data_IF_700735251806
#
_entry.id   IF_700735251806
#
_cell.length_a   1.000
_cell.length_b   1.000
_cell.length_c   1.000
_cell.angle_alpha   90.00
_cell.angle_beta   90.00
_cell.angle_gamma   90.00
#
_symmetry.space_group_name_H-M   'P 1'
#
loop_
_entity.id
_entity.type
_entity.pdbx_description
1 polymer ?
#
# COMPACT_ATOMS: atom_id res chain seq x y z
N UNK A 1 -27.30 -24.64 -37.51
CA UNK A 1 -26.04 -23.64 -38.12
C UNK A 1 -25.23 -23.68 -37.57
N UNK A 2 -23.90 -24.33 -37.76
CA UNK A 2 -22.74 -24.57 -37.08
C UNK A 2 -22.16 -23.24 -37.07
N UNK A 3 -21.63 -23.18 -35.73
CA UNK A 3 -20.67 -21.72 -35.66
C UNK A 3 -19.46 -22.16 -36.00
N UNK A 4 -18.51 -21.36 -36.74
CA UNK A 4 -17.36 -21.38 -37.45
C UNK A 4 -16.52 -20.24 -36.43
N UNK A 5 -15.68 -21.10 -35.75
CA UNK A 5 -14.78 -19.55 -34.77
C UNK A 5 -13.95 -19.28 -36.16
N UNK A 6 -14.40 -18.27 -35.86
CA UNK A 6 -14.44 -16.42 -36.81
C UNK A 6 -12.67 -16.17 -36.46
N UNK A 7 -11.84 -16.83 -35.26
CA UNK A 7 -10.41 -16.66 -35.07
C UNK A 7 -10.19 -17.88 -33.96
N UNK A 8 -8.80 -17.89 -34.47
CA UNK A 8 -8.32 -19.07 -33.04
C UNK A 8 -7.32 -18.45 -32.61
N UNK A 9 -7.31 -18.15 -30.79
CA UNK A 9 -6.52 -17.05 -30.22
C UNK A 9 -5.75 -17.93 -29.13
N UNK A 10 -5.55 -19.42 -29.62
CA UNK A 10 -4.96 -20.33 -28.87
C UNK A 10 -3.05 -19.91 -28.58
N UNK A 11 -2.67 -19.34 -29.61
CA UNK A 11 -1.56 -18.80 -29.64
C UNK A 11 -0.77 -17.95 -28.80
N UNK A 12 -2.11 -16.95 -28.05
CA UNK A 12 -2.02 -15.92 -27.54
C UNK A 12 -0.97 -16.08 -26.19
N UNK A 13 -0.29 -15.24 -25.34
CA UNK A 13 0.43 -15.53 -23.95
C UNK A 13 -0.83 -15.57 -23.03
N UNK A 14 -0.36 -16.63 -22.32
CA UNK A 14 -1.22 -16.88 -21.18
C UNK A 14 -0.82 -15.76 -19.88
N UNK A 15 -0.68 -15.42 -20.09
CA UNK A 15 0.03 -13.89 -19.23
C UNK A 15 0.60 -12.74 -20.04
N UNK A 16 0.78 -11.47 -19.64
CA UNK A 16 1.71 -10.03 -19.88
C UNK A 16 1.90 -9.52 -18.50
N UNK A 17 2.54 -8.65 -18.73
CA UNK A 17 3.28 -7.70 -17.91
C UNK A 17 2.97 -6.33 -18.30
N UNK A 18 2.52 -5.68 -17.25
CA UNK A 18 2.23 -3.76 -17.42
C UNK A 18 1.00 -3.71 -18.22
N UNK A 19 0.74 -2.70 -19.05
CA UNK A 19 -0.43 -2.31 -19.73
C UNK A 19 -1.23 -3.42 -20.36
N UNK A 20 -0.61 -4.92 -21.00
CA UNK A 20 -1.00 -5.86 -21.20
C UNK A 20 -1.14 -6.49 -20.74
N UNK A 21 -1.46 -6.49 -19.30
CA UNK A 21 -2.30 -7.28 -18.46
C UNK A 21 -3.64 -6.89 -18.10
N UNK A 22 -5.07 -7.77 -18.17
CA UNK A 22 -5.96 -7.60 -17.60
C UNK A 22 -6.00 -6.75 -16.41
N UNK A 23 -5.25 -7.55 -15.26
CA UNK A 23 -4.61 -7.48 -14.10
C UNK A 23 -4.04 -6.09 -13.85
N UNK A 24 -3.52 -5.50 -14.75
CA UNK A 24 -2.68 -4.34 -14.23
C UNK A 24 -3.86 -2.94 -14.20
N UNK A 25 -4.71 -3.17 -15.26
CA UNK A 25 -6.00 -2.50 -15.40
C UNK A 25 -6.90 -2.30 -13.80
N UNK A 26 -7.03 -3.56 -13.44
CA UNK A 26 -7.97 -3.65 -12.41
C UNK A 26 -7.44 -3.14 -11.10
N UNK A 27 -6.20 -3.49 -10.89
CA UNK A 27 -5.07 -3.10 -10.02
C UNK A 27 -5.06 -1.20 -10.27
N UNK A 28 -4.88 -0.91 -11.03
CA UNK A 28 -4.67 0.63 -11.27
C UNK A 28 -6.71 1.09 -11.24
N UNK A 29 -7.34 0.43 -11.32
CA UNK A 29 -8.78 1.13 -10.90
C UNK A 29 -8.96 1.13 -9.99
N UNK A 30 -8.43 -0.33 -9.21
CA UNK A 30 -8.74 -0.24 -7.81
C UNK A 30 -8.08 0.70 -6.76
N UNK A 31 -6.56 1.08 -7.13
CA UNK A 31 -6.02 2.22 -6.82
C UNK A 31 -6.66 3.47 -7.22
N UNK A 32 -7.04 3.88 -8.25
CA UNK A 32 -7.73 5.27 -8.08
C UNK A 32 -9.34 4.97 -7.20
N UNK A 33 -9.83 4.06 -6.83
CA UNK A 33 -11.36 4.02 -6.29
C UNK A 33 -10.10 4.31 -4.17
N UNK A 34 -9.32 3.75 -3.97
CA UNK A 34 -8.95 3.73 -2.97
C UNK A 34 -8.21 4.85 -2.66
N UNK A 35 -7.75 5.55 -3.84
CA UNK A 35 -6.72 6.76 -4.03
C UNK A 35 -8.14 7.85 -3.67
N UNK A 36 -9.16 7.48 -4.06
CA UNK A 36 -9.83 8.75 -3.75
C UNK A 36 -10.52 8.50 -2.22
N UNK A 37 -10.97 7.43 -1.98
CA UNK A 37 -10.84 7.62 -0.30
C UNK A 37 -10.03 8.11 0.20
N UNK A 38 -8.82 8.12 0.22
CA UNK A 38 -7.70 9.24 0.63
C UNK A 38 -7.87 10.59 0.52
N UNK A 39 -8.30 10.85 -0.60
CA UNK A 39 -8.14 12.37 -0.81
C UNK A 39 -9.22 12.64 -0.52
N UNK A 40 -10.42 11.85 -0.23
CA UNK A 40 -11.54 12.33 0.58
C UNK A 40 -11.40 13.02 2.00
N UNK A 41 -10.50 12.09 2.39
CA UNK A 41 -10.05 12.08 4.03
C UNK A 41 -9.24 13.21 4.50
N UNK A 42 -8.11 12.62 3.49
CA UNK A 42 -7.06 14.35 3.38
C UNK A 42 -8.15 15.67 3.18
N UNK A 43 -9.07 16.07 2.27
CA UNK A 43 -9.70 17.01 2.03
C UNK A 43 -10.69 16.81 3.17
N UNK A 44 -11.42 16.41 4.19
CA UNK A 44 -12.16 16.50 5.28
C UNK A 44 -11.24 16.92 6.11
N UNK A 45 -10.09 16.34 6.36
CA UNK A 45 -9.03 17.41 7.24
C UNK A 45 -8.90 18.38 7.66
N UNK A 46 -8.65 18.67 5.69
CA UNK A 46 -7.97 19.75 5.73
C UNK A 46 -9.26 21.35 5.52
N UNK A 47 -10.25 20.97 5.47
CA UNK A 47 -11.74 21.58 5.76
C UNK A 47 -11.79 21.54 7.22
N UNK A 48 -12.02 20.46 7.72
CA UNK A 48 -11.88 20.86 9.38
C UNK A 48 -10.74 21.91 9.77
N UNK A 49 -9.70 21.64 9.38
CA UNK A 49 -8.72 22.49 9.95
C UNK A 49 -9.07 23.79 9.61
N UNK A 50 -9.60 23.95 8.33
CA UNK A 50 -9.34 25.86 8.16
C UNK A 50 -10.55 26.28 8.78
N UNK A 51 -11.72 25.59 9.67
CA UNK A 51 -12.77 26.30 10.30
C UNK A 51 -12.21 26.18 11.29
N UNK A 52 -11.64 25.50 12.32
CA UNK A 52 -10.98 26.31 13.75
C UNK A 52 -9.65 26.31 13.79
N UNK A 53 -9.46 27.89 14.68
CA UNK A 53 -7.96 28.39 14.80
C UNK A 53 -7.18 27.35 15.29
N UNK A 54 -7.76 26.77 16.03
CA UNK A 54 -7.27 26.00 17.23
C UNK A 54 -7.65 24.13 16.69
N UNK A 55 -6.83 23.74 15.52
CA UNK A 55 -6.96 22.65 14.78
C UNK A 55 -6.94 21.22 15.61
N UNK A 56 -6.09 21.66 16.44
CA UNK A 56 -6.34 20.58 17.86
C UNK A 56 -7.17 19.97 18.75
N UNK A 57 -7.89 21.29 18.89
CA UNK A 57 -8.44 20.72 19.50
C UNK A 57 -8.58 20.57 21.03
N UNK A 58 -7.27 21.35 21.61
CA UNK A 58 -6.56 20.77 22.78
C UNK A 58 -5.72 19.58 23.05
N UNK A 59 -5.96 18.60 22.34
CA UNK A 59 -5.13 17.60 22.14
C UNK A 59 -3.40 17.84 22.26
N UNK A 60 -3.10 16.86 22.58
CA UNK A 60 -1.24 16.88 22.61
C UNK A 60 -0.89 16.98 20.64
N UNK A 61 0.24 17.41 21.13
CA UNK A 61 1.34 16.95 19.06
C UNK A 61 1.03 15.35 18.98
N UNK A 62 0.76 15.02 18.10
CA UNK A 62 1.12 13.22 18.08
C UNK A 62 3.28 13.83 17.77
N UNK A 63 3.18 12.08 18.73
CA UNK A 63 4.69 12.05 18.47
C UNK A 63 5.33 11.72 17.00
N UNK A 64 5.96 12.61 16.32
CA UNK A 64 6.55 12.54 15.42
C UNK A 64 6.79 10.99 14.68
N UNK A 65 8.05 10.78 15.55
CA UNK A 65 9.15 9.85 15.58
C UNK A 65 8.40 8.39 15.06
N UNK A 66 7.30 7.80 15.66
CA UNK A 66 6.80 6.81 14.28
C UNK A 66 6.58 6.84 13.01
N UNK A 67 5.63 8.24 12.69
CA UNK A 67 5.78 8.90 11.35
C UNK A 67 6.94 8.39 10.52
N UNK A 68 8.10 9.11 11.22
CA UNK A 68 9.62 9.67 10.54
C UNK A 68 10.15 7.81 10.27
N UNK A 69 9.97 7.36 11.57
CA UNK A 69 10.20 6.04 10.73
C UNK A 69 9.57 5.20 10.22
N UNK A 70 8.57 5.19 9.78
CA UNK A 70 7.78 4.70 8.77
C UNK A 70 7.70 5.16 7.70
N UNK A 71 7.98 6.10 7.49
CA UNK A 71 8.37 7.10 6.22
C UNK A 71 9.82 6.22 5.91
N UNK A 72 11.04 6.20 6.73
CA UNK A 72 11.99 5.72 6.45
C UNK A 72 12.07 4.59 6.05
N UNK A 73 11.36 3.52 6.70
CA UNK A 73 11.04 2.08 6.20
C UNK A 73 10.72 1.67 5.20
N UNK A 74 9.67 3.00 4.51
CA UNK A 74 9.26 2.63 3.53
C UNK A 74 9.82 2.91 2.43
N UNK A 75 10.89 4.33 2.61
CA UNK A 75 12.11 4.80 1.07
C UNK A 75 12.52 3.71 0.95
N UNK A 76 12.96 2.83 2.57
CA UNK A 76 14.07 2.01 2.27
C UNK A 76 13.64 0.74 1.45
N UNK A 77 12.78 0.21 1.61
CA UNK A 77 11.39 -0.74 1.17
C UNK A 77 11.39 -0.37 -0.49
N UNK A 78 11.41 0.95 -0.92
CA UNK A 78 11.26 0.95 -2.66
C UNK A 78 12.45 0.20 -3.69
N UNK A 79 13.78 0.80 -2.92
CA UNK A 79 14.73 -0.63 -4.02
C UNK A 79 14.29 -1.74 -4.01
N UNK A 80 14.36 -2.69 -2.88
CA UNK A 80 14.20 -4.15 -3.06
C UNK A 80 12.60 -4.36 -3.62
N UNK A 81 12.17 -3.62 -3.76
CA UNK A 81 10.45 -3.87 -4.38
C UNK A 81 10.52 -3.84 -5.81
N UNK A 82 11.60 -2.56 -6.49
CA UNK A 82 11.91 -2.36 -7.63
C UNK A 82 12.84 -3.63 -8.20
N UNK A 83 13.64 -3.81 -7.50
CA UNK A 83 14.45 -5.14 -7.78
C UNK A 83 13.87 -6.60 -7.65
N UNK A 84 12.86 -6.67 -6.94
CA UNK A 84 12.01 -7.88 -6.95
C UNK A 84 11.28 -7.63 -8.56
N UNK A 85 10.51 -6.61 -8.68
CA UNK A 85 9.82 -6.93 -10.14
C UNK A 85 10.69 -6.63 -11.51
N UNK A 86 11.68 -6.77 -10.99
CA UNK A 86 12.69 -6.97 -12.30
C UNK A 86 13.13 -8.82 -12.17
N UNK A 87 13.40 -9.38 -11.18
CA UNK A 87 13.17 -10.59 -11.35
C UNK A 87 12.00 -11.30 -11.83
N UNK A 88 10.75 -10.65 -10.98
CA UNK A 88 9.87 -11.11 -11.68
C UNK A 88 9.34 -11.12 -13.42
N UNK A 89 10.06 -10.14 -13.95
CA UNK A 89 9.75 -10.17 -15.25
C UNK A 89 10.69 -11.10 -16.04
N UNK A 90 11.82 -11.65 -15.52
CA UNK A 90 12.71 -12.80 -16.25
C UNK A 90 12.45 -13.79 -15.74
N UNK A 91 11.45 -13.93 -14.78
CA UNK A 91 10.45 -15.06 -14.32
C UNK A 91 11.39 -15.98 -13.44
N UNK A 92 12.23 -15.56 -12.10
CA UNK A 92 13.96 -15.93 -11.90
C UNK A 92 13.11 -16.30 -10.59
N UNK A 93 12.38 -17.38 -10.71
CA UNK A 93 12.04 -18.11 -9.25
C UNK A 93 12.69 -17.92 -7.98
N UNK A 94 14.00 -18.63 -7.57
CA UNK A 94 14.94 -18.59 -6.62
C UNK A 94 15.21 -16.65 -6.24
N UNK A 95 15.32 -15.58 -7.11
CA UNK A 95 15.62 -14.47 -6.69
C UNK A 95 14.46 -14.06 -6.21
N UNK A 96 13.08 -14.20 -6.88
CA UNK A 96 11.68 -13.75 -6.70
C UNK A 96 11.54 -14.33 -4.90
N UNK A 97 11.55 -15.44 -4.91
CA UNK A 97 11.34 -15.87 -3.76
C UNK A 97 11.99 -15.38 -2.61
N UNK A 98 13.24 -14.86 -2.65
CA UNK A 98 14.66 -14.42 -1.74
C UNK A 98 13.39 -12.83 -1.26
N UNK A 99 13.15 -12.25 -2.73
CA UNK A 99 12.52 -10.84 -2.49
C UNK A 99 11.47 -10.64 -1.80
N UNK A 100 10.38 -11.61 -2.33
CA UNK A 100 9.04 -11.76 -1.76
C UNK A 100 9.40 -11.75 0.14
N UNK A 101 10.15 -12.58 0.36
CA UNK A 101 10.36 -12.85 2.04
C UNK A 101 10.98 -11.49 2.54
N UNK A 102 12.07 -10.88 1.76
CA UNK A 102 12.57 -9.34 2.17
C UNK A 102 11.78 -8.45 2.44
N UNK A 103 10.62 -8.86 1.03
CA UNK A 103 9.83 -7.76 1.16
C UNK A 103 8.33 -7.68 2.23
N UNK A 104 8.29 -9.14 2.68
CA UNK A 104 7.44 -9.48 3.92
C UNK A 104 8.11 -9.17 4.93
N UNK A 105 9.39 -9.32 5.38
CA UNK A 105 9.82 -8.42 6.58
C UNK A 105 10.02 -6.92 6.69
N UNK A 106 10.07 -6.26 5.17
CA UNK A 106 10.56 -4.64 5.57
C UNK A 106 8.38 -4.58 5.24
N UNK A 107 7.53 -5.24 5.13
CA UNK A 107 6.03 -4.59 5.19
C UNK A 107 5.84 -5.24 6.28
N UNK A 108 6.22 -5.93 7.72
CA UNK A 108 5.99 -5.99 8.57
C UNK A 108 6.47 -4.93 9.54
N UNK A 109 7.32 -4.46 9.38
CA UNK A 109 8.51 -4.02 10.35
C UNK A 109 7.93 -2.40 10.20
N UNK A 110 6.87 -1.74 9.67
CA UNK A 110 6.03 -0.80 9.80
C UNK A 110 4.91 -0.69 10.46
N UNK A 111 4.38 -2.05 10.59
CA UNK A 111 3.05 -2.40 11.00
C UNK A 111 3.27 -2.94 12.62
N UNK A 112 4.50 -3.09 12.89
CA UNK A 112 5.13 -2.94 14.52
C UNK A 112 5.47 -1.66 14.94
N UNK A 113 5.82 -0.77 14.18
CA UNK A 113 5.73 0.87 14.39
C UNK A 113 4.65 1.44 14.91
N UNK A 114 3.38 0.90 13.59
CA UNK A 114 1.81 1.40 13.90
C UNK A 114 1.40 0.50 15.51
N UNK A 115 1.62 -0.75 15.37
CA UNK A 115 1.34 -1.26 16.41
C UNK A 115 1.61 -0.30 17.92
N UNK A 116 2.51 0.09 18.02
CA UNK A 116 3.00 0.37 19.20
C UNK A 116 2.75 2.03 19.16
N UNK A 117 2.40 2.75 18.08
CA UNK A 117 1.74 3.85 18.14
C UNK A 117 0.50 4.38 18.40
N UNK A 118 -0.63 3.40 17.80
CA UNK A 118 -1.73 3.54 17.73
C UNK A 118 -2.66 3.72 19.76
N UNK A 119 -1.51 3.22 20.62
CA UNK A 119 -2.10 3.69 22.16
C UNK A 119 -1.21 4.65 22.40
N UNK A 120 0.02 5.50 21.78
CA UNK A 120 0.43 6.54 22.23
C UNK A 120 0.22 7.69 21.73
N UNK A 121 -0.94 7.68 20.74
CA UNK A 121 -1.75 8.83 20.36
C UNK A 121 -2.01 10.27 21.25
N UNK A 122 -2.37 9.06 22.28
CA UNK A 122 -3.23 9.81 23.71
C UNK A 122 -4.71 10.41 23.27
N UNK A 123 -5.66 10.28 22.33
CA UNK A 123 -6.48 10.60 22.01
C UNK A 123 -7.22 9.53 20.98
N UNK A 124 -8.66 9.17 21.66
CA UNK A 124 -9.40 8.33 21.14
C UNK A 124 -10.34 8.96 19.88
N UNK A 125 -10.90 8.24 18.70
CA UNK A 125 -11.42 8.34 17.61
C UNK A 125 -12.78 9.01 17.61
N UNK A 126 -13.52 9.00 19.12
CA UNK A 126 -14.45 10.04 19.06
C UNK A 126 -14.54 11.06 20.29
N UNK A 127 -13.00 11.30 20.49
CA UNK A 127 -12.87 12.27 21.10
C UNK A 127 -13.41 13.61 21.07
N UNK A 128 -13.11 14.01 19.84
CA UNK A 128 -13.48 15.54 18.73
C UNK A 128 -13.14 15.70 17.24
N UNK A 129 -13.19 16.27 16.32
CA UNK A 129 -13.38 16.16 15.30
C UNK A 129 -11.47 15.97 14.98
N UNK A 130 -10.59 16.46 15.40
CA UNK A 130 -8.97 16.23 15.26
C UNK A 130 -8.45 14.46 16.00
N UNK A 131 -9.43 14.18 16.75
CA UNK A 131 -8.98 12.98 17.04
C UNK A 131 -9.21 11.82 15.89
N UNK A 132 -10.83 11.99 15.58
CA UNK A 132 -11.55 10.98 14.20
C UNK A 132 -10.78 11.33 13.34
N UNK A 133 -10.11 12.59 12.77
CA UNK A 133 -9.73 12.62 11.39
C UNK A 133 -8.05 11.60 11.51
N UNK A 134 -7.36 11.97 12.69
CA UNK A 134 -6.00 11.22 13.28
C UNK A 134 -6.54 9.78 13.10
N UNK A 135 -7.51 9.26 13.64
CA UNK A 135 -7.89 7.49 13.40
C UNK A 135 -8.26 7.19 11.86
N UNK A 136 -8.89 7.63 11.22
CA UNK A 136 -9.20 7.64 10.45
C UNK A 136 -8.37 7.69 9.11
N UNK A 137 -7.16 8.61 8.96
CA UNK A 137 -6.23 8.69 8.22
C UNK A 137 -5.30 7.87 8.39
N UNK A 138 -4.91 7.99 9.80
CA UNK A 138 -4.00 6.00 9.87
C UNK A 138 -4.65 5.21 9.98
N UNK A 139 -5.80 4.67 10.33
CA UNK A 139 -6.48 3.59 10.26
C UNK A 139 -6.96 3.24 8.78
N UNK A 140 -7.09 4.21 8.08
CA UNK A 140 -6.95 3.94 6.30
C UNK A 140 -5.70 3.11 5.83
N UNK A 141 -4.84 3.89 6.03
CA UNK A 141 -3.59 3.85 6.00
C UNK A 141 -3.01 2.18 6.06
N UNK A 142 -3.13 2.25 7.68
CA UNK A 142 -2.95 1.24 8.27
C UNK A 142 -3.51 -0.26 7.98
N UNK A 143 -4.55 -0.15 7.05
CA UNK A 143 -5.51 -1.10 6.74
C UNK A 143 -5.38 -1.76 5.39
N UNK A 144 -4.99 -0.88 4.55
CA UNK A 144 -3.97 -0.54 3.62
C UNK A 144 -3.14 -1.97 3.36
N UNK A 145 -2.04 -1.12 4.21
CA UNK A 145 -0.45 -1.71 4.33
C UNK A 145 -0.82 -3.39 5.06
N UNK A 146 -1.77 -3.75 6.09
CA UNK A 146 -2.11 -4.92 6.16
C UNK A 146 -2.56 -5.31 5.40
N UNK A 147 -3.39 -4.84 3.99
CA UNK A 147 -3.88 -6.30 3.16
C UNK A 147 -2.76 -6.32 2.37
N UNK A 148 -1.98 -5.50 2.44
CA UNK A 148 -1.09 -5.22 1.17
C UNK A 148 0.17 -6.49 1.62
N UNK A 149 0.44 -6.52 2.73
CA UNK A 149 1.35 -7.36 3.30
C UNK A 149 0.96 -8.49 3.29
N UNK A 150 0.05 -8.91 3.39
CA UNK A 150 -0.97 -10.21 3.99
C UNK A 150 -1.31 -10.53 2.17
N UNK A 151 -1.34 -9.78 1.32
CA UNK A 151 -1.02 -10.13 -0.16
C UNK A 151 0.53 -10.84 -0.76
N UNK A 152 1.13 -10.34 -0.05
CA UNK A 152 2.59 -10.41 -0.41
C UNK A 152 2.63 -11.60 0.48
N UNK A 153 2.60 -11.76 1.52
CA UNK A 153 2.61 -13.20 2.36
C UNK A 153 2.17 -14.09 1.51
N UNK A 154 0.65 -14.20 1.57
CA UNK A 154 0.28 -14.88 0.57
C UNK A 154 1.13 -15.80 -0.47
N UNK A 155 1.32 -14.51 -1.43
CA UNK A 155 2.00 -14.82 -2.72
C UNK A 155 3.26 -15.26 -2.40
N UNK A 156 4.33 -15.00 -1.46
CA UNK A 156 5.24 -15.71 -0.68
C UNK A 156 5.36 -16.90 -0.75
N UNK A 157 4.47 -17.24 -0.28
CA UNK A 157 3.97 -19.00 0.55
C UNK A 157 3.88 -19.54 -0.88
N UNK A 158 2.73 -19.38 -1.67
CA UNK A 158 2.13 -19.88 -3.55
C UNK A 158 3.24 -20.02 -4.00
N UNK A 159 4.59 -18.82 -4.10
CA UNK A 159 5.59 -18.91 -5.05
C UNK A 159 6.65 -20.23 -4.40
N UNK A 160 6.58 -20.72 -2.93
CA UNK A 160 7.43 -21.64 -2.49
C UNK A 160 6.67 -23.16 -2.79
N UNK A 161 5.34 -22.93 -3.18
CA UNK A 161 4.02 -24.32 -3.57
C UNK A 161 4.84 -24.57 -5.11
N UNK A 162 4.19 -25.62 -5.51
CA UNK A 162 3.67 -26.38 -6.76
C UNK A 162 3.28 -24.78 -8.44
N UNK A 163 2.34 -24.38 -7.85
CA UNK A 163 1.82 -23.11 -8.29
C UNK A 163 3.25 -21.81 -8.66
N UNK A 164 4.23 -21.94 -8.08
CA UNK A 164 5.13 -21.21 -8.05
C UNK A 164 5.58 -20.71 -9.41
N UNK A 165 5.77 -21.83 -10.42
CA UNK A 165 6.29 -22.16 -11.84
C UNK A 165 5.21 -21.82 -12.73
N UNK A 166 4.09 -21.53 -12.56
CA UNK A 166 3.25 -21.01 -13.29
C UNK A 166 3.32 -19.20 -14.09
N UNK A 167 3.79 -18.73 -14.99
CA UNK A 167 3.89 -17.61 -15.50
C UNK A 167 2.94 -16.55 -14.77
N UNK A 168 1.74 -17.04 -14.65
CA UNK A 168 0.78 -15.68 -13.99
C UNK A 168 1.33 -15.21 -13.13
N UNK A 169 1.77 -15.79 -11.85
CA UNK A 169 2.00 -15.71 -10.59
C UNK A 169 3.36 -14.86 -10.43
N UNK A 170 4.32 -14.76 -11.39
CA UNK A 170 5.57 -13.47 -12.08
C UNK A 170 4.51 -12.26 -12.07
N UNK A 171 3.21 -12.64 -12.92
CA UNK A 171 2.45 -11.19 -13.35
C UNK A 171 2.10 -10.76 -11.86
N UNK A 172 1.46 -11.70 -10.69
CA UNK A 172 0.61 -11.15 -9.60
C UNK A 172 1.82 -10.57 -8.82
N UNK A 173 3.49 -10.81 -8.78
CA UNK A 173 4.15 -10.69 -8.15
C UNK A 173 4.50 -8.85 -8.29
N UNK A 174 4.48 -9.00 -9.99
CA UNK A 174 4.36 -7.35 -10.72
C UNK A 174 3.35 -6.22 -10.21
N UNK A 175 1.94 -6.97 -9.75
CA UNK A 175 1.13 -6.91 -9.56
C UNK A 175 1.23 -5.68 -8.36
N UNK A 176 1.52 -7.09 -7.56
CA UNK A 176 1.83 -6.40 -6.03
C UNK A 176 3.24 -5.41 -5.79
N UNK A 177 4.17 -5.39 -6.33
CA UNK A 177 5.29 -4.73 -6.23
C UNK A 177 4.19 -3.29 -6.74
N UNK A 178 3.60 -2.59 -7.67
CA UNK A 178 3.23 -1.75 -7.97
C UNK A 178 2.15 -1.55 -7.45
N UNK A 179 1.02 -2.03 -6.31
CA UNK A 179 0.45 -1.75 -5.46
C UNK A 179 1.05 -1.80 -4.13
N UNK A 180 2.35 -1.69 -3.88
CA UNK A 180 3.12 -1.18 -2.90
C UNK A 180 3.30 -0.22 -3.06
N UNK A 181 4.03 0.35 -4.39
CA UNK A 181 4.17 1.57 -4.53
C UNK A 181 3.32 2.97 -4.67
N UNK A 182 2.25 1.79 -4.52
CA UNK A 182 0.53 3.01 -3.99
C UNK A 182 0.68 3.34 -2.40
N UNK A 183 0.79 2.06 -1.64
CA UNK A 183 0.81 2.45 -0.17
C UNK A 183 1.81 3.55 0.35
N UNK A 184 3.08 3.44 -0.14
CA UNK A 184 3.91 3.93 -0.35
C UNK A 184 3.90 5.80 -0.44
N UNK A 185 2.84 5.78 -1.55
CA UNK A 185 2.57 7.47 -2.13
C UNK A 185 1.94 7.61 -1.33
N UNK A 186 0.30 7.14 -0.84
CA UNK A 186 -0.47 7.63 -0.08
C UNK A 186 -0.22 7.82 1.14
N UNK A 187 1.22 7.58 1.85
CA UNK A 187 1.49 7.82 2.84
C UNK A 187 2.05 9.10 3.20
N UNK A 188 2.71 9.57 2.06
CA UNK A 188 3.49 10.66 2.39
C UNK A 188 2.59 11.79 2.60
N UNK A 189 1.70 12.41 1.78
CA UNK A 189 0.57 13.61 2.46
C UNK A 189 0.09 13.34 3.88
N UNK A 190 -0.30 11.58 3.93
CA UNK A 190 -0.78 11.48 5.50
C UNK A 190 -0.10 12.04 6.23
N UNK A 191 1.36 11.60 6.68
CA UNK A 191 2.86 12.16 7.15
C UNK A 191 2.67 13.60 6.92
N UNK A 192 2.49 14.04 6.32
CA UNK A 192 2.54 15.75 6.46
C UNK A 192 1.30 15.72 6.89
N UNK A 193 0.16 15.56 6.88
CA UNK A 193 -1.06 16.13 7.35
C UNK A 193 -1.06 15.90 8.57
N UNK A 194 -0.50 14.97 9.54
CA UNK A 194 -0.86 14.12 10.94
C UNK A 194 0.55 15.31 11.59
N UNK A 195 1.64 14.76 10.74
CA UNK A 195 3.05 14.83 11.87
C UNK A 195 3.53 16.52 11.78
N UNK A 196 3.08 17.48 10.61
CA UNK A 196 3.92 18.30 10.22
C UNK A 196 2.60 19.54 10.13
N UNK A 197 2.00 19.20 10.11
CA UNK A 197 0.55 20.67 9.68
C UNK A 197 0.36 21.34 10.97
N UNK A 198 -0.03 20.07 12.02
CA UNK A 198 -0.41 20.91 13.43
C UNK A 198 0.99 21.33 13.96
N UNK A 199 2.33 21.38 13.62
CA UNK A 199 3.51 22.10 13.74
C UNK A 199 3.63 22.93 13.01
N UNK A 200 3.37 23.24 12.07
CA UNK A 200 2.99 24.88 11.40
C UNK A 200 2.41 26.14 11.98
N UNK A 201 1.82 26.39 13.11
CA UNK A 201 0.89 26.66 13.45
C UNK A 201 0.76 27.07 15.19
#
# INVERSE_FOLDING_TARGET
MSERPSLDLSDLPTFGHGPRSPTWWGTLGFMALEGMGFALAAGAYLYLATLWPNWRLSAPHPNHWPGTIVTILFIISVVPNHILHGHAKQCAIVPVRIGLVVMSLLGLAPLVVRWFEFPALNIYWDTNAYGSMLWVLLGLHTTHLITDVGDTIVLTVLMFTRHGYSGRRFGDVGDNVFYWDFVVLTWIPIYLLIYWMPRLG
#
